data_IF_362424143154
#
_entry.id   IF_362424143154
#
_cell.length_a   1.000
_cell.length_b   1.000
_cell.length_c   1.000
_cell.angle_alpha   90.00
_cell.angle_beta   90.00
_cell.angle_gamma   90.00
#
_symmetry.space_group_name_H-M   'P 1'
#
loop_
_entity.id
_entity.type
_entity.pdbx_description
1 polymer ?
#
# COMPACT_ATOMS: atom_id res chain seq x y z
N UNK A 1 4.41 24.36 15.50
CA UNK A 1 3.79 24.35 14.45
C UNK A 1 2.26 24.33 14.57
N UNK A 2 1.68 25.80 14.68
CA UNK A 2 0.12 25.95 14.53
C UNK A 2 -0.74 25.90 13.64
N UNK A 3 -1.19 24.56 13.21
CA UNK A 3 -1.92 24.66 12.07
C UNK A 3 -3.10 25.14 12.52
N UNK A 4 -3.22 26.30 11.09
CA UNK A 4 -4.76 27.37 10.99
C UNK A 4 -5.24 25.86 10.39
N UNK A 5 -6.82 25.90 11.28
CA UNK A 5 -7.77 24.94 10.81
C UNK A 5 -8.91 25.50 10.17
N UNK A 6 -9.24 24.60 8.87
CA UNK A 6 -10.14 25.53 7.83
C UNK A 6 -11.77 24.98 7.88
N UNK A 7 -12.12 24.60 9.51
CA UNK A 7 -13.27 24.33 9.50
C UNK A 7 -13.30 24.32 11.43
N UNK A 8 -14.33 25.25 11.76
CA UNK A 8 -14.33 25.15 13.67
C UNK A 8 -13.19 25.59 14.28
N UNK A 9 -14.01 25.44 15.65
CA UNK A 9 -12.66 25.88 16.77
C UNK A 9 -11.49 24.67 16.66
N UNK A 10 -10.12 25.10 16.83
CA UNK A 10 -9.15 24.69 16.62
C UNK A 10 -9.24 23.17 17.16
N UNK A 11 -9.65 22.14 16.52
CA UNK A 11 -9.73 20.60 16.89
C UNK A 11 -8.50 19.88 16.90
N UNK A 12 -8.00 19.64 18.41
CA UNK A 12 -6.54 19.08 18.66
C UNK A 12 -6.31 17.88 17.83
N UNK A 13 -5.33 17.76 17.46
CA UNK A 13 -4.82 16.56 16.99
C UNK A 13 -3.87 15.97 17.62
N UNK A 14 -3.56 14.92 17.90
CA UNK A 14 -2.63 13.99 17.98
C UNK A 14 -2.30 12.91 17.18
N UNK A 15 -0.77 12.79 17.51
CA UNK A 15 -0.20 11.75 16.56
C UNK A 15 0.75 11.12 17.02
N UNK A 16 0.35 9.72 16.53
CA UNK A 16 0.87 8.51 17.31
C UNK A 16 1.79 7.77 15.54
N UNK A 17 2.87 7.86 15.81
CA UNK A 17 3.49 7.20 14.25
C UNK A 17 4.19 6.06 15.10
N UNK A 18 4.73 4.54 14.05
CA UNK A 18 4.84 3.60 13.91
C UNK A 18 5.24 2.87 12.83
N UNK A 19 6.21 2.10 12.92
CA UNK A 19 6.08 1.22 11.81
C UNK A 19 5.25 0.10 11.50
N UNK A 20 5.13 -0.72 10.04
CA UNK A 20 4.10 -1.46 10.43
C UNK A 20 4.23 -2.84 11.09
N UNK A 21 5.69 -2.85 11.24
CA UNK A 21 6.54 -4.33 12.17
C UNK A 21 6.25 -3.78 13.66
N UNK A 22 5.84 -3.09 13.85
CA UNK A 22 5.35 -2.53 15.34
C UNK A 22 3.70 -2.54 15.55
N UNK A 23 3.15 -2.79 14.46
CA UNK A 23 1.28 -2.42 14.88
C UNK A 23 1.09 -3.69 14.53
N UNK A 24 -0.06 -4.20 15.34
CA UNK A 24 -1.23 -4.76 14.83
C UNK A 24 -2.87 -4.41 14.98
N UNK A 25 -3.46 -5.56 15.27
CA UNK A 25 -4.99 -4.58 15.37
C UNK A 25 -6.13 -5.43 15.11
N UNK A 26 -7.15 -5.19 15.70
CA UNK A 26 -8.42 -6.14 15.86
C UNK A 26 -9.32 -5.04 15.07
N UNK A 27 -10.44 -5.19 14.45
CA UNK A 27 -11.00 -4.48 13.58
C UNK A 27 -12.53 -5.44 13.82
N UNK A 28 -13.91 -4.86 14.07
CA UNK A 28 -14.98 -5.25 14.36
C UNK A 28 -15.90 -4.29 13.35
N UNK A 29 -17.10 -5.08 12.90
CA UNK A 29 -17.99 -4.76 12.37
C UNK A 29 -18.67 -3.10 13.32
N UNK A 30 -19.13 -2.96 14.55
CA UNK A 30 -19.61 -1.99 14.91
C UNK A 30 -18.82 -1.16 16.13
N UNK A 31 -17.58 -1.81 15.91
CA UNK A 31 -16.69 -1.40 16.94
C UNK A 31 -15.17 -0.31 16.42
N UNK A 32 -15.29 -0.17 15.14
CA UNK A 32 -14.27 -0.08 14.40
C UNK A 32 -12.62 -0.52 14.58
N UNK A 33 -11.78 0.13 14.73
CA UNK A 33 -10.36 -1.01 14.65
C UNK A 33 -9.61 -0.64 15.52
N UNK A 34 -9.34 -1.31 16.72
CA UNK A 34 -8.28 -1.07 17.15
C UNK A 34 -7.16 -1.06 16.82
N UNK A 35 -5.94 -0.45 17.29
CA UNK A 35 -4.82 -0.83 16.74
C UNK A 35 -4.03 -0.62 18.07
N UNK A 36 -3.05 -1.83 18.13
CA UNK A 36 -2.10 -2.24 19.07
C UNK A 36 -0.37 -1.53 18.43
N UNK A 37 -0.11 -0.76 19.49
CA UNK A 37 1.29 -0.65 19.07
C UNK A 37 2.52 -0.98 20.22
N UNK A 38 3.79 -2.11 19.59
CA UNK A 38 4.40 -2.00 20.47
C UNK A 38 5.48 -1.03 19.98
N UNK A 39 5.73 -0.74 21.59
CA UNK A 39 6.74 0.38 22.08
C UNK A 39 7.97 -0.31 23.04
N UNK A 40 9.53 0.40 22.48
CA UNK A 40 10.66 -0.25 23.66
C UNK A 40 10.78 1.14 24.75
N UNK A 41 10.07 0.91 25.56
CA UNK A 41 10.12 1.86 26.92
C UNK A 41 11.22 1.09 28.66
N UNK A 42 12.20 1.72 28.34
CA UNK A 42 13.14 1.34 29.37
C UNK A 42 13.73 0.15 28.88
N UNK A 43 13.78 -0.67 27.84
CA UNK A 43 14.25 -2.12 27.27
C UNK A 43 13.00 -3.06 27.61
N UNK A 44 12.36 -2.66 27.88
CA UNK A 44 11.31 -3.64 28.15
C UNK A 44 10.18 -2.85 27.01
N UNK A 45 9.63 -3.86 25.97
CA UNK A 45 8.45 -4.70 25.30
C UNK A 45 7.13 -3.81 26.18
N UNK A 46 6.46 -2.51 25.30
CA UNK A 46 5.24 -1.82 25.95
C UNK A 46 4.33 -1.93 24.91
N UNK A 47 3.17 -3.00 25.14
CA UNK A 47 1.96 -2.46 24.45
C UNK A 47 0.98 -1.13 24.24
N UNK A 48 0.77 -0.59 23.50
CA UNK A 48 -0.08 0.71 23.90
C UNK A 48 -1.14 0.67 22.52
N UNK A 49 -2.81 0.47 23.03
CA UNK A 49 -3.91 0.50 21.85
C UNK A 49 -4.45 1.90 21.91
N UNK A 50 -5.26 2.25 20.35
CA UNK A 50 -5.82 3.30 20.28
C UNK A 50 -6.41 3.36 19.34
N UNK A 51 -7.63 3.96 19.13
CA UNK A 51 -8.88 3.62 17.90
C UNK A 51 -8.12 5.11 16.75
N UNK A 52 -7.69 5.13 16.04
CA UNK A 52 -7.39 5.98 15.09
C UNK A 52 -8.38 6.58 14.22
N UNK A 53 -8.67 7.78 13.92
CA UNK A 53 -9.78 8.48 13.13
C UNK A 53 -8.82 8.55 11.28
N UNK A 54 -8.01 8.44 11.54
CA UNK A 54 -7.26 8.86 9.91
C UNK A 54 -6.11 8.51 9.95
N UNK A 55 -5.60 7.52 9.00
CA UNK A 55 -4.39 7.31 8.54
C UNK A 55 -3.48 7.46 7.30
N UNK A 56 -2.20 8.43 7.73
CA UNK A 56 -1.33 8.40 6.63
C UNK A 56 -0.07 6.98 6.41
N UNK A 57 -0.76 6.67 5.55
CA UNK A 57 0.79 5.49 5.36
C UNK A 57 1.80 5.96 4.58
N UNK A 58 3.08 6.10 5.03
CA UNK A 58 4.54 6.42 4.36
C UNK A 58 5.09 5.11 4.20
N UNK A 59 4.73 3.73 4.72
CA UNK A 59 5.70 2.35 4.52
C UNK A 59 5.30 1.62 3.16
N UNK A 60 6.08 1.22 2.55
CA UNK A 60 5.07 0.47 1.59
C UNK A 60 4.62 -0.88 2.41
N UNK A 61 3.62 -1.40 2.01
CA UNK A 61 2.55 -2.10 2.79
C UNK A 61 3.11 -3.55 2.43
N UNK A 62 3.73 -4.01 1.58
CA UNK A 62 4.24 -5.26 1.01
C UNK A 62 5.85 -4.80 0.35
N UNK A 63 6.71 -6.18 0.11
CA UNK A 63 7.64 -6.36 -0.36
C UNK A 63 7.93 -8.08 -0.38
N UNK A 64 8.56 -8.49 -1.21
CA UNK A 64 8.95 -9.91 -0.81
C UNK A 64 10.50 -10.49 0.05
N UNK A 65 10.57 -9.70 0.61
CA UNK A 65 11.80 -9.64 1.65
C UNK A 65 11.03 -10.09 2.74
N UNK A 66 11.51 -11.15 3.37
CA UNK A 66 11.35 -12.04 4.82
C UNK A 66 10.56 -11.12 5.38
N UNK A 67 9.56 -11.29 5.75
CA UNK A 67 8.78 -10.30 7.23
C UNK A 67 8.34 -9.37 6.22
N UNK A 68 7.91 -8.45 5.30
CA UNK A 68 7.71 -7.41 4.67
C UNK A 68 6.24 -7.40 4.40
N UNK A 69 5.37 -8.88 4.42
CA UNK A 69 4.30 -8.58 4.53
C UNK A 69 3.22 -7.98 5.35
N UNK A 70 2.17 -6.57 4.97
CA UNK A 70 1.91 -5.94 5.85
C UNK A 70 0.36 -5.82 5.34
N UNK A 71 -0.04 -6.69 4.28
CA UNK A 71 -1.45 -6.88 3.57
C UNK A 71 -2.55 -6.74 4.47
N UNK A 72 -2.18 -7.67 5.53
CA UNK A 72 -3.14 -8.09 6.66
C UNK A 72 -3.72 -6.45 7.23
N UNK A 73 -2.50 -5.45 7.77
CA UNK A 73 -2.73 -4.54 8.11
C UNK A 73 -3.93 -3.83 7.48
N UNK A 74 -3.61 -3.57 6.42
CA UNK A 74 -4.34 -2.90 5.06
C UNK A 74 -6.03 -3.29 5.39
N UNK A 75 -5.94 -4.72 5.41
CA UNK A 75 -7.03 -4.95 5.16
C UNK A 75 -8.24 -4.97 6.38
N UNK A 76 -7.05 -4.87 7.46
CA UNK A 76 -7.72 -4.78 8.71
C UNK A 76 -7.88 -3.24 8.72
N UNK A 77 -7.77 -2.18 8.82
CA UNK A 77 -7.86 -1.06 8.47
C UNK A 77 -9.20 -0.12 7.92
N UNK A 78 -8.88 -1.18 6.47
CA UNK A 78 -10.26 -1.10 5.32
C UNK A 78 -11.60 -1.43 6.28
N UNK A 79 -11.65 -2.43 6.83
CA UNK A 79 -12.20 -3.58 7.32
C UNK A 79 -12.76 -2.24 8.51
N UNK A 80 -12.98 -2.08 9.10
CA UNK A 80 -12.53 -0.96 10.56
C UNK A 80 -13.46 0.16 10.05
N UNK A 81 -12.92 0.11 8.65
CA UNK A 81 -13.72 1.70 8.35
C UNK A 81 -12.79 2.88 8.51
N UNK A 82 -11.29 2.21 8.43
CA UNK A 82 -10.62 3.70 8.72
C UNK A 82 -10.05 4.67 7.41
N UNK A 83 -10.50 6.00 7.72
CA UNK A 83 -9.90 7.14 6.43
C UNK A 83 -8.38 6.93 6.32
N UNK A 84 -7.50 6.87 4.76
CA UNK A 84 -6.64 7.45 4.43
C UNK A 84 -5.76 7.83 3.83
N UNK A 85 -4.73 8.21 3.90
CA UNK A 85 -4.23 9.07 2.35
C UNK A 85 -2.75 8.11 2.37
N UNK A 86 -2.73 7.87 0.68
CA UNK A 86 -3.54 7.44 0.10
C UNK A 86 -4.63 6.61 0.58
N UNK A 87 -5.58 6.30 -0.69
CA UNK A 87 -6.84 5.89 0.06
C UNK A 87 -6.24 3.96 0.02
N UNK A 88 -6.86 2.97 1.12
CA UNK A 88 -6.44 1.90 1.46
C UNK A 88 -6.75 0.87 0.51
N UNK A 89 -7.87 1.07 -0.12
CA UNK A 89 -8.62 0.50 -1.65
C UNK A 89 -6.68 1.01 -2.35
N UNK A 90 -6.02 1.81 -3.19
CA UNK A 90 -4.98 2.39 -3.81
C UNK A 90 -3.67 1.12 -2.92
N UNK A 91 -3.67 1.65 -2.20
CA UNK A 91 -2.82 0.81 -1.33
C UNK A 91 -2.79 -0.53 -1.54
N UNK A 92 -4.03 -1.38 -0.91
CA UNK A 92 -3.87 -2.56 -1.40
C UNK A 92 -3.60 -3.64 -2.69
N UNK A 93 -3.96 -2.43 -3.82
CA UNK A 93 -3.69 -2.40 -5.20
C UNK A 93 -2.09 -2.37 -5.61
N UNK A 94 -1.55 -1.20 -4.44
CA UNK A 94 -0.17 -0.77 -5.32
C UNK A 94 0.54 -2.13 -4.82
N UNK A 95 0.35 -3.05 -3.85
CA UNK A 95 1.13 -4.45 -3.54
C UNK A 95 1.66 -5.06 -4.55
N UNK A 96 1.34 -4.95 -5.70
CA UNK A 96 1.91 -5.72 -7.14
C UNK A 96 2.34 -4.66 -8.41
N UNK A 97 3.72 -4.94 -8.50
CA UNK A 97 4.04 -3.46 -9.00
C UNK A 97 3.67 -4.07 -10.36
N UNK A 98 3.39 -5.38 -11.13
CA UNK A 98 2.71 -5.84 -12.78
C UNK A 98 1.45 -5.07 -12.57
N UNK A 99 0.51 -5.42 -11.50
CA UNK A 99 -0.79 -5.45 -11.35
C UNK A 99 -0.82 -3.77 -11.46
N UNK A 100 0.17 -2.83 -11.38
CA UNK A 100 -0.02 -1.36 -11.02
C UNK A 100 0.46 -0.90 -12.67
N UNK A 101 1.02 -1.93 -13.02
CA UNK A 101 1.89 -1.49 -14.51
C UNK A 101 0.58 -1.95 -15.57
N UNK A 102 -0.23 -2.84 -15.25
CA UNK A 102 -1.36 -2.89 -15.99
C UNK A 102 -2.38 -1.45 -16.24
N UNK A 103 -2.33 -0.67 -15.50
CA UNK A 103 -2.86 0.63 -15.44
C UNK A 103 -2.58 1.52 -15.91
N UNK A 104 -1.21 1.64 -16.00
CA UNK A 104 -0.50 2.47 -17.10
C UNK A 104 -0.45 1.65 -18.83
N UNK A 105 -0.67 0.78 -18.99
CA UNK A 105 -0.96 -0.13 -20.17
C UNK A 105 -2.51 0.17 -20.59
N UNK A 106 -3.43 0.34 -19.97
CA UNK A 106 -4.81 1.12 -19.96
C UNK A 106 -4.77 2.73 -20.24
N UNK A 107 -3.54 3.44 -19.74
CA UNK A 107 -3.68 4.70 -20.09
C UNK A 107 -3.10 4.92 -21.34
N UNK A 108 -1.93 4.24 -21.74
CA UNK A 108 -1.38 3.99 -23.07
C UNK A 108 -1.64 3.68 -24.39
N UNK A 109 -2.68 2.79 -24.13
CA UNK A 109 -3.71 2.36 -25.11
C UNK A 109 -4.92 3.43 -25.64
N UNK A 110 -5.12 4.10 -24.70
CA UNK A 110 -5.98 5.16 -24.62
C UNK A 110 -5.55 6.31 -24.88
N UNK A 111 -4.63 7.01 -24.60
CA UNK A 111 -3.44 8.19 -25.21
C UNK A 111 -2.47 8.21 -26.21
N UNK A 112 -2.09 6.66 -26.49
CA UNK A 112 -1.27 6.82 -27.60
C UNK A 112 0.10 6.66 -27.44
N UNK A 113 1.60 6.39 -28.02
CA UNK A 113 2.75 6.45 -27.48
C UNK A 113 3.21 7.74 -27.44
N UNK A 114 2.94 8.84 -28.16
CA UNK A 114 2.92 10.18 -28.23
C UNK A 114 3.05 10.96 -26.63
N UNK A 115 2.12 10.75 -26.84
CA UNK A 115 1.11 11.34 -25.33
C UNK A 115 1.74 10.79 -23.68
N UNK A 116 1.90 9.25 -24.09
CA UNK A 116 2.05 8.37 -22.70
C UNK A 116 3.18 7.75 -23.49
N UNK A 117 4.39 7.53 -23.34
CA UNK A 117 5.14 6.86 -23.54
C UNK A 117 6.14 5.79 -23.13
N UNK A 118 5.10 4.41 -22.85
CA UNK A 118 5.14 3.37 -22.21
C UNK A 118 6.37 2.47 -22.53
N UNK A 119 7.35 2.13 -21.35
CA UNK A 119 8.23 1.33 -22.12
C UNK A 119 7.88 0.05 -22.42
N UNK A 120 8.43 -0.10 -23.07
CA UNK A 120 7.38 -2.04 -23.31
C UNK A 120 8.48 -3.20 -22.46
N UNK A 121 8.02 -3.81 -21.69
CA UNK A 121 7.97 -4.61 -20.76
C UNK A 121 7.03 -6.04 -20.69
N UNK A 122 7.75 -6.89 -21.01
CA UNK A 122 6.81 -8.52 -20.09
C UNK A 122 6.69 -9.42 -19.38
N UNK A 123 5.43 -8.84 -18.61
CA UNK A 123 5.27 -10.06 -17.48
C UNK A 123 4.86 -11.47 -17.54
N UNK A 124 5.62 -11.92 -17.21
CA UNK A 124 5.72 -13.52 -17.26
C UNK A 124 5.15 -14.05 -15.37
N UNK A 125 4.00 -14.66 -15.14
CA UNK A 125 3.36 -15.38 -14.50
C UNK A 125 4.44 -16.04 -13.60
N UNK A 126 5.15 -16.88 -14.26
CA UNK A 126 6.89 -17.76 -13.68
C UNK A 126 7.76 -17.81 -14.70
N UNK A 127 8.81 -18.39 -13.98
CA UNK A 127 9.85 -18.84 -15.24
C UNK A 127 9.31 -19.61 -15.81
N UNK A 128 8.81 -20.52 -16.04
CA UNK A 128 8.14 -21.47 -17.51
C UNK A 128 8.09 -20.34 -18.56
N UNK A 129 7.52 -19.71 -18.39
CA UNK A 129 7.46 -18.84 -19.79
C UNK A 129 8.53 -18.00 -20.13
N UNK A 130 9.43 -17.94 -19.49
CA UNK A 130 10.54 -17.30 -19.73
C UNK A 130 11.84 -17.63 -21.05
N UNK A 131 11.10 -18.23 -21.58
CA UNK A 131 12.11 -19.15 -22.91
C UNK A 131 12.16 -18.10 -23.65
N UNK A 132 13.92 -18.11 -24.06
CA UNK A 132 14.82 -17.17 -24.68
C UNK A 132 13.74 -16.59 -25.60
N UNK A 133 14.00 -15.13 -25.50
CA UNK A 133 13.12 -14.21 -27.07
C UNK A 133 13.57 -14.07 -28.10
N UNK A 134 15.07 -15.08 -28.22
CA UNK A 134 15.77 -14.98 -29.51
C UNK A 134 14.91 -16.23 -30.58
N UNK A 135 13.89 -16.67 -29.81
CA UNK A 135 13.01 -18.03 -30.93
C UNK A 135 11.74 -17.33 -30.98
N UNK A 136 10.97 -16.36 -31.00
CA UNK A 136 10.28 -15.37 -30.94
C UNK A 136 10.30 -14.27 -31.97
N UNK A 137 11.44 -13.89 -32.22
CA UNK A 137 11.62 -11.93 -33.49
C UNK A 137 12.20 -13.41 -34.60
N UNK A 138 12.47 -14.86 -34.67
CA UNK A 138 12.50 -15.32 -35.60
C UNK A 138 11.61 -15.90 -37.00
N UNK A 139 10.01 -15.82 -35.48
CA UNK A 139 8.82 -16.21 -36.50
C UNK A 139 8.43 -14.52 -37.29
N UNK A 140 8.33 -13.52 -36.93
CA UNK A 140 7.63 -12.63 -37.13
C UNK A 140 8.47 -12.05 -38.44
N UNK A 141 9.75 -12.75 -39.07
CA UNK A 141 10.35 -11.92 -39.96
C UNK A 141 10.38 -13.31 -41.17
N UNK A 142 9.16 -13.81 -41.45
CA UNK A 142 8.16 -14.62 -42.65
C UNK A 142 7.24 -13.78 -43.59
#
# INVERSE_FOLDING_TARGET
>A
MESKTLYGPPMRTINEQAEFSELNLAAYVTGGCMVDMQVMRNGTKVVRSFKPDFVLIRQHAYSMALGEDFRSLIIGLQYGGIHAVNSLYSIYNFCSKPWVFSQLIKIFNSLGPEKFPLVEQTFFPSHKQMISMTIRNSRVAL
#
